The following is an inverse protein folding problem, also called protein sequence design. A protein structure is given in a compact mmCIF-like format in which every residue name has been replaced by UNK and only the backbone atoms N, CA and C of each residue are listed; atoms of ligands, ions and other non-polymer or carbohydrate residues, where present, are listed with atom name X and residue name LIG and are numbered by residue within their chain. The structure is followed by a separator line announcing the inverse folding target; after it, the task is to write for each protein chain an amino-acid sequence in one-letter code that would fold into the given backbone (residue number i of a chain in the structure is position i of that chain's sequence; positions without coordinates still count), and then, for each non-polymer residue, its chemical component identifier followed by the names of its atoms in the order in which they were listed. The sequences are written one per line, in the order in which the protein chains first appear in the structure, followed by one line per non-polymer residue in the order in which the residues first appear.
data_IF_730847482351
#
_entry.id   IF_730847482351
#
_cell.length_a   1.000
_cell.length_b   1.000
_cell.length_c   1.000
_cell.angle_alpha   90.00
_cell.angle_beta   90.00
_cell.angle_gamma   90.00
#
_symmetry.space_group_name_H-M   'P 1'
#
loop_
_entity.id
_entity.type
_entity.pdbx_description
1 polymer ?
#
# COMPACT_ATOMS: atom_id res chain seq x y z
N UNK A 1 14.59 13.34 12.57
CA UNK A 1 14.54 14.42 11.60
C UNK A 1 14.09 13.70 10.54
N UNK A 2 12.40 13.70 10.13
CA UNK A 2 12.47 13.51 8.91
C UNK A 2 12.78 13.95 7.47
N UNK A 3 12.95 12.63 6.79
CA UNK A 3 13.52 13.19 5.07
C UNK A 3 12.29 13.85 4.70
N UNK A 4 12.75 15.19 3.56
CA UNK A 4 11.63 15.23 2.68
C UNK A 4 11.41 14.43 1.44
N UNK A 5 10.45 13.65 0.79
CA UNK A 5 10.53 13.41 -0.24
C UNK A 5 11.08 13.54 -1.40
N UNK A 6 11.96 12.59 -1.85
CA UNK A 6 13.04 12.61 -2.98
C UNK A 6 12.84 11.48 -4.30
N UNK A 7 12.69 12.11 -5.24
CA UNK A 7 12.18 10.99 -6.48
C UNK A 7 12.94 9.65 -6.69
N UNK A 8 14.00 9.91 -5.82
CA UNK A 8 14.88 8.29 -5.71
C UNK A 8 14.00 7.16 -4.65
N UNK A 9 13.23 7.94 -4.15
CA UNK A 9 11.91 7.14 -3.53
C UNK A 9 11.20 6.96 -4.51
N UNK A 10 10.68 7.51 -5.28
CA UNK A 10 9.85 6.60 -6.34
C UNK A 10 9.60 5.29 -6.96
N UNK A 11 8.78 4.56 -6.69
CA UNK A 11 8.71 2.88 -7.47
C UNK A 11 7.79 3.64 -9.13
N UNK A 12 7.98 4.79 -9.44
CA UNK A 12 7.38 4.86 -10.63
C UNK A 12 6.24 4.54 -10.56
N UNK A 13 5.15 4.15 -9.92
CA UNK A 13 4.18 4.73 -10.00
C UNK A 13 3.45 5.31 -9.47
N UNK A 14 3.22 6.51 -10.52
CA UNK A 14 2.35 8.09 -10.02
C UNK A 14 1.50 7.73 -9.43
N UNK A 15 0.32 6.81 -8.38
CA UNK A 15 -0.42 6.51 -8.19
C UNK A 15 0.03 6.31 -6.51
N UNK A 16 1.30 5.81 -6.51
CA UNK A 16 1.75 5.35 -5.48
C UNK A 16 2.66 6.38 -4.46
N UNK A 17 3.33 6.93 -5.85
CA UNK A 17 4.37 7.99 -5.60
C UNK A 17 3.65 9.18 -4.80
N UNK A 18 2.39 9.79 -4.99
CA UNK A 18 1.91 10.42 -4.44
C UNK A 18 1.73 9.65 -3.21
N UNK A 19 0.48 8.63 -2.75
CA UNK A 19 0.50 8.24 -1.11
C UNK A 19 1.70 8.44 -0.59
N UNK A 20 2.67 8.17 -1.22
CA UNK A 20 4.40 7.90 -0.48
C UNK A 20 4.24 9.84 -0.20
N UNK A 21 4.45 10.73 -1.22
CA UNK A 21 4.65 11.91 -0.83
C UNK A 21 3.27 12.28 0.12
N UNK A 22 2.18 11.83 0.01
CA UNK A 22 1.58 12.56 1.27
C UNK A 22 1.45 11.52 2.75
N UNK A 23 2.61 10.30 2.56
CA UNK A 23 2.68 9.63 3.59
C UNK A 23 4.17 10.31 4.21
N UNK A 24 4.65 10.78 3.87
CA UNK A 24 6.30 11.99 4.11
C UNK A 24 5.73 13.34 5.06
N UNK A 25 4.68 13.92 4.10
CA UNK A 25 3.87 15.33 4.79
C UNK A 25 3.36 14.78 6.42
N UNK A 26 2.51 13.42 6.10
CA UNK A 26 2.33 13.10 7.38
C UNK A 26 2.78 12.70 8.95
N UNK A 27 4.43 12.39 8.21
CA UNK A 27 5.21 11.56 9.10
C UNK A 27 6.04 13.41 9.59
N UNK A 28 5.72 14.35 8.89
CA UNK A 28 6.09 15.56 9.02
C UNK A 28 5.12 15.76 9.87
N UNK A 29 3.80 16.01 10.16
CA UNK A 29 3.13 16.57 10.81
C UNK A 29 2.91 15.61 12.09
N UNK A 30 2.91 14.54 12.26
CA UNK A 30 3.76 13.76 13.19
C UNK A 30 4.52 14.72 14.06
N UNK A 31 6.00 14.36 13.74
CA UNK A 31 6.60 14.60 14.18
C UNK A 31 6.46 16.23 14.66
N UNK A 32 5.87 17.01 14.06
CA UNK A 32 5.64 18.71 14.38
C UNK A 32 4.61 18.62 16.34
N UNK A 33 3.94 17.58 15.85
CA UNK A 33 2.43 17.38 16.45
C UNK A 33 3.25 16.56 18.21
N UNK A 34 3.72 15.95 17.61
CA UNK A 34 4.80 14.94 18.78
C UNK A 34 5.54 15.91 20.21
N UNK A 35 6.01 16.75 19.10
CA UNK A 35 6.88 18.43 19.78
C UNK A 35 5.80 19.62 20.38
N UNK A 36 4.39 19.56 20.22
CA UNK A 36 3.77 20.36 20.45
C UNK A 36 2.82 19.85 21.62
N UNK A 37 2.39 21.43 22.28
CA UNK A 37 1.30 21.35 23.42
C UNK A 37 0.16 21.08 22.63
N UNK A 38 -0.55 19.61 22.66
CA UNK A 38 -1.90 19.25 22.01
C UNK A 38 -2.65 18.07 22.97
N UNK A 39 -3.88 18.09 22.81
CA UNK A 39 -4.99 17.05 23.61
C UNK A 39 -4.56 15.70 23.27
N UNK A 40 -5.64 14.98 24.08
CA UNK A 40 -5.36 13.52 23.70
C UNK A 40 -6.35 13.28 22.52
N UNK A 41 -7.14 13.86 22.29
CA UNK A 41 -7.92 14.12 21.25
C UNK A 41 -7.57 14.47 19.73
N UNK A 42 -6.49 15.12 19.99
CA UNK A 42 -6.05 16.13 18.75
C UNK A 42 -4.68 14.67 18.74
N UNK A 43 -3.87 14.07 19.50
CA UNK A 43 -3.23 13.35 18.81
C UNK A 43 -3.99 12.02 18.18
N UNK A 44 -4.83 11.50 18.88
CA UNK A 44 -5.79 10.61 18.29
C UNK A 44 -6.28 10.49 17.09
N UNK A 45 -6.73 11.72 17.08
CA UNK A 45 -7.33 12.12 15.50
C UNK A 45 -5.90 11.83 14.40
N UNK A 46 -4.93 12.33 14.35
CA UNK A 46 -3.82 12.21 13.85
C UNK A 46 -3.25 10.78 13.81
N UNK A 47 -3.31 9.74 14.30
CA UNK A 47 -2.67 8.71 14.91
C UNK A 47 -4.00 7.72 14.10
N UNK A 48 -5.50 8.23 13.97
CA UNK A 48 -6.11 7.65 13.36
C UNK A 48 -6.37 8.12 11.87
N UNK A 49 -5.63 9.30 11.33
CA UNK A 49 -5.55 9.88 9.93
C UNK A 49 -4.12 8.88 9.60
N UNK A 50 -3.85 8.75 10.04
CA UNK A 50 -1.80 8.30 9.39
C UNK A 50 -2.80 6.82 9.68
N UNK A 51 -2.96 5.83 10.27
CA UNK A 51 -3.10 4.42 10.28
C UNK A 51 -4.42 4.26 8.90
N UNK A 52 -5.48 4.73 8.87
CA UNK A 52 -6.42 4.76 7.61
C UNK A 52 -5.53 4.74 6.61
N UNK A 53 -5.13 5.86 6.22
CA UNK A 53 -4.21 6.30 5.09
C UNK A 53 -3.11 5.20 4.74
N UNK A 54 -2.41 4.85 6.14
CA UNK A 54 -1.00 3.53 5.72
C UNK A 54 -2.27 2.19 4.93
N UNK A 55 -3.13 2.33 5.57
CA UNK A 55 -3.92 0.99 5.13
C UNK A 55 -4.44 1.13 3.54
N UNK A 56 -5.37 2.27 3.28
CA UNK A 56 -5.30 2.77 1.91
C UNK A 56 -3.68 2.19 1.27
N UNK A 57 -2.88 2.87 1.32
CA UNK A 57 -1.84 2.43 0.60
C UNK A 57 -0.90 1.25 0.50
N UNK A 58 -1.40 0.62 1.57
CA UNK A 58 -0.49 -1.03 1.52
C UNK A 58 -1.56 -1.64 0.41
N UNK A 59 -2.93 -1.24 0.61
CA UNK A 59 -3.76 -2.40 -0.27
C UNK A 59 -3.59 -2.22 -1.57
N UNK A 60 -3.42 -0.65 -2.11
CA UNK A 60 -3.06 0.20 -3.55
C UNK A 60 -2.03 -0.43 -3.81
N UNK A 61 -0.57 -0.62 -3.04
CA UNK A 61 0.61 -1.49 -3.21
C UNK A 61 0.78 -2.71 -3.73
N UNK A 62 0.00 -3.20 -2.74
CA UNK A 62 -0.50 -4.92 -3.27
C UNK A 62 -0.96 -5.57 -4.06
N UNK A 63 -1.85 -4.57 -4.33
CA UNK A 63 -2.53 -4.57 -5.90
C UNK A 63 -1.40 -4.15 -6.75
N UNK A 64 -1.14 -3.19 -7.27
CA UNK A 64 -0.13 -2.71 -8.08
C UNK A 64 1.20 -3.96 -8.05
N UNK A 65 1.65 -4.66 -6.89
CA UNK A 65 2.75 -6.03 -6.55
C UNK A 65 2.09 -6.83 -7.97
N UNK A 66 0.78 -7.50 -7.22
CA UNK A 66 -0.03 -8.01 -8.25
C UNK A 66 -0.26 -8.03 -9.16
N UNK A 67 0.22 -7.17 -9.72
CA UNK A 67 0.04 -6.06 -11.55
C UNK A 67 1.03 -7.06 -12.15
N UNK A 68 2.32 -6.35 -11.28
CA UNK A 68 3.48 -6.43 -11.98
C UNK A 68 4.57 -7.46 -11.83
N UNK A 69 3.63 -8.59 -11.28
CA UNK A 69 3.61 -10.18 -10.88
C UNK A 69 5.41 -10.06 -10.23
N UNK A 70 5.39 -8.93 -9.20
CA UNK A 70 5.92 -8.96 -7.91
C UNK A 70 6.29 -10.29 -7.03
N UNK A 71 7.41 -11.09 -7.32
CA UNK A 71 7.74 -12.09 -6.52
C UNK A 71 7.97 -12.20 -5.47
N UNK A 72 8.02 -11.16 -4.50
CA UNK A 72 7.89 -11.32 -3.32
C UNK A 72 6.52 -10.70 -2.59
N UNK A 73 5.21 -10.63 -2.91
CA UNK A 73 4.27 -9.97 -2.72
C UNK A 73 3.67 -10.61 -1.36
N UNK A 74 4.02 -12.13 -1.29
CA UNK A 74 3.62 -12.87 0.21
C UNK A 74 4.36 -12.14 1.15
N UNK A 75 5.59 -12.14 1.37
CA UNK A 75 6.56 -11.64 2.34
C UNK A 75 6.37 -10.19 2.48
N UNK A 76 6.24 -9.01 1.19
CA UNK A 76 5.75 -7.92 1.58
C UNK A 76 4.75 -7.53 2.58
N UNK A 77 3.74 -8.30 2.29
CA UNK A 77 1.99 -8.14 2.25
C UNK A 77 2.32 -8.99 4.13
N UNK A 78 3.12 -9.71 4.18
CA UNK A 78 3.57 -9.69 5.76
C UNK A 78 4.23 -8.82 6.55
N UNK A 79 5.07 -7.97 6.21
CA UNK A 79 5.39 -6.69 6.84
C UNK A 79 4.08 -5.68 6.56
N UNK A 80 3.38 -5.46 6.31
CA UNK A 80 2.09 -4.54 6.11
C UNK A 80 1.86 -5.21 7.23
N UNK A 81 0.77 -5.98 7.43
CA UNK A 81 0.57 -6.74 8.44
C UNK A 81 1.09 -6.69 9.70
N UNK A 82 2.23 -6.29 10.20
CA UNK A 82 2.99 -6.66 11.10
C UNK A 82 3.05 -4.68 11.56
N UNK A 83 3.09 -4.21 10.53
CA UNK A 83 3.12 -2.67 10.88
C UNK A 83 2.03 -2.23 11.15
N UNK A 84 0.88 -2.74 10.55
CA UNK A 84 -0.57 -1.95 11.18
C UNK A 84 -1.06 -2.96 12.54
N UNK A 85 -0.47 -4.32 12.73
CA UNK A 85 -0.27 -4.90 14.49
C UNK A 85 0.34 -3.71 15.11
N UNK A 86 1.38 -3.58 14.76
CA UNK A 86 2.40 -2.89 15.82
C UNK A 86 1.91 -1.89 16.25
N UNK A 87 1.81 -0.85 15.71
CA UNK A 87 0.64 0.32 15.97
C UNK A 87 -0.54 0.25 16.67
N UNK A 88 -1.61 -1.16 15.80
CA UNK A 88 -2.66 -1.40 16.64
C UNK A 88 -2.20 -1.57 18.53
N UNK A 89 -1.24 -1.94 18.67
CA UNK A 89 -0.84 -2.36 20.02
C UNK A 89 -0.34 -1.48 20.29
N UNK A 90 0.69 -0.18 20.19
CA UNK A 90 1.30 1.08 20.71
C UNK A 90 0.08 2.05 21.17
N UNK A 91 -1.16 2.26 20.61
CA UNK A 91 -2.30 2.91 20.84
C UNK A 91 -2.62 2.01 21.57
N UNK A 92 -3.03 0.99 21.63
CA UNK A 92 -3.71 0.44 22.58
C UNK A 92 -3.17 0.31 24.14
N UNK A 93 -1.54 0.37 24.22
CA UNK A 93 -1.14 0.27 25.56
C UNK A 93 -0.66 1.67 25.83
N UNK A 94 -1.13 2.81 24.99
CA UNK A 94 -0.11 4.27 25.48
C UNK A 94 -1.28 4.73 26.91
N UNK A 95 -1.21 4.74 28.15
CA UNK A 95 -1.30 5.45 29.22
C UNK A 95 -1.64 6.62 29.51
N UNK A 96 -0.61 7.65 28.64
CA UNK A 96 -1.05 9.17 28.53
C UNK A 96 -0.70 9.79 26.96
N UNK A 97 -0.95 10.69 26.89
CA UNK A 97 -0.66 11.81 25.57
C UNK A 97 0.40 12.00 25.17
N UNK A 98 2.04 12.10 26.20
CA UNK A 98 2.89 11.30 25.90
C UNK A 98 3.81 10.53 25.16
N UNK A 99 3.13 9.29 25.77
CA UNK A 99 3.06 7.64 25.06
C UNK A 99 2.70 8.13 23.70
N UNK A 100 1.10 8.18 23.58
CA UNK A 100 0.87 8.48 22.40
C UNK A 100 1.72 9.41 21.41
N UNK A 101 1.79 10.03 21.73
CA UNK A 101 3.05 11.10 20.62
C UNK A 101 4.84 10.49 20.20
N UNK A 102 5.26 9.80 21.43
CA UNK A 102 6.59 8.87 21.39
C UNK A 102 5.77 7.97 20.61
N UNK A 103 5.15 7.09 20.44
CA UNK A 103 4.04 6.37 19.34
C UNK A 103 4.09 6.81 18.23
N UNK A 104 3.77 7.79 18.05
CA UNK A 104 3.36 8.42 17.11
C UNK A 104 4.83 8.40 16.36
N UNK A 105 5.65 9.35 16.78
CA UNK A 105 7.10 9.42 16.31
C UNK A 105 7.86 8.11 15.96
N UNK A 106 7.69 6.93 16.78
CA UNK A 106 8.07 5.31 16.30
C UNK A 106 7.38 5.24 15.19
N UNK A 107 5.96 5.18 14.97
CA UNK A 107 5.39 4.51 13.66
C UNK A 107 5.86 5.52 12.62
N UNK A 108 6.09 6.24 13.00
CA UNK A 108 5.99 7.30 11.65
C UNK A 108 7.28 7.45 10.69
N UNK A 109 8.92 7.42 12.07
CA UNK A 109 9.87 7.36 11.39
C UNK A 109 10.53 6.15 11.31
N UNK A 110 10.22 5.02 12.20
CA UNK A 110 10.32 3.31 12.15
C UNK A 110 9.92 2.60 11.19
N UNK A 111 8.77 3.03 11.01
CA UNK A 111 7.51 1.70 10.72
C UNK A 111 7.60 2.46 9.44
N UNK A 112 7.15 3.17 8.99
CA UNK A 112 6.63 4.08 7.54
C UNK A 112 7.84 4.80 7.00
N UNK A 113 8.77 4.87 7.19
CA UNK A 113 10.05 5.71 6.28
C UNK A 113 10.65 4.69 6.05
N UNK A 114 11.19 3.48 7.30
CA UNK A 114 12.37 2.57 6.82
C UNK A 114 11.47 1.80 6.34
N UNK A 115 10.19 1.37 6.18
CA UNK A 115 9.73 0.68 5.10
C UNK A 115 9.67 1.21 3.98
N UNK A 116 9.36 2.40 3.34
CA UNK A 116 9.49 3.02 1.96
C UNK A 116 10.94 2.88 1.26
N UNK A 117 11.73 3.15 2.26
CA UNK A 117 13.22 3.23 1.79
C UNK A 117 14.27 2.04 1.76
N UNK A 118 13.60 1.22 2.30
CA UNK A 118 13.98 -0.07 2.16
C UNK A 118 13.50 -1.55 1.74
N UNK A 119 12.14 -1.37 1.45
CA UNK A 119 10.89 -2.70 1.02
C UNK A 119 10.22 -1.70 -0.30
N UNK A 120 10.08 -1.08 -0.39
CA UNK A 120 9.33 -0.44 -1.44
C UNK A 120 9.99 -0.50 -2.41
N UNK A 121 11.39 0.19 -2.17
CA UNK A 121 12.45 0.57 -3.05
C UNK A 121 12.53 -0.68 -4.36
N UNK A 122 12.19 -2.06 -3.44
CA UNK A 122 12.57 -3.43 -4.50
C UNK A 122 11.52 -3.57 -5.61
N UNK A 123 10.73 -2.53 -5.51
CA UNK A 123 9.53 -2.97 -6.24
C UNK A 123 9.58 -1.91 -7.77
N UNK A 124 10.52 -0.94 -7.50
CA UNK A 124 11.21 -0.45 -8.57
C UNK A 124 12.24 -1.05 -9.49
N UNK A 125 12.73 -1.67 -8.49
CA UNK A 125 14.26 -2.70 -9.07
C UNK A 125 13.64 -3.98 -10.01
N UNK A 126 12.46 -4.14 -9.16
CA UNK A 126 11.72 -5.66 -10.05
C UNK A 126 10.82 -4.94 -11.72
N UNK A 127 10.17 -3.84 -11.20
CA UNK A 127 9.81 -2.82 -12.20
C UNK A 127 10.71 -2.44 -13.45
N UNK A 128 11.95 -2.30 -13.09
CA UNK A 128 13.00 -1.74 -13.59
C UNK A 128 13.69 -3.08 -15.03
N UNK A 129 13.13 -4.33 -13.83
CA UNK A 129 13.89 -5.95 -14.34
C UNK A 129 12.82 -6.02 -15.82
N UNK A 130 11.37 -5.93 -15.08
CA UNK A 130 10.52 -6.33 -16.21
C UNK A 130 10.29 -5.22 -17.34
N UNK A 131 10.69 -3.91 -17.52
CA UNK A 131 10.89 -3.16 -18.65
C UNK A 131 11.82 -3.63 -19.39
N UNK A 132 13.10 -3.77 -19.24
CA UNK A 132 14.17 -4.49 -19.90
C UNK A 132 14.66 -5.48 -20.49
N UNK A 133 13.58 -7.04 -20.46
CA UNK A 133 13.49 -8.17 -20.31
C UNK A 133 12.89 -8.23 -21.83
N UNK A 134 13.71 -8.32 -22.91
CA UNK A 134 13.25 -8.57 -24.42
C UNK A 134 12.11 -9.90 -24.40
N UNK A 135 12.56 -10.75 -23.64
CA UNK A 135 11.07 -11.73 -23.87
C UNK A 135 10.47 -11.77 -23.14
N UNK A 136 9.75 -10.63 -22.53
CA UNK A 136 9.12 -10.42 -21.72
C UNK A 136 7.37 -10.64 -22.43
N UNK A 137 6.47 -11.38 -21.98
CA UNK A 137 5.45 -11.80 -23.06
C UNK A 137 4.51 -10.17 -22.39
N UNK A 138 4.25 -9.29 -23.44
CA UNK A 138 3.60 -8.00 -23.54
C UNK A 138 2.45 -8.21 -22.07
N UNK A 139 3.27 -7.01 -20.58
CA UNK A 139 2.49 -7.40 -19.84
C UNK A 139 0.83 -5.99 -19.90
N UNK A 140 1.06 -5.93 -21.28
CA UNK A 140 0.09 -5.03 -21.60
C UNK A 140 -1.27 -5.98 -22.29
N UNK A 141 -1.28 -7.21 -22.75
CA UNK A 141 -1.95 -8.12 -22.54
C UNK A 141 -3.10 -8.22 -21.23
N UNK A 142 -4.28 -7.14 -21.26
CA UNK A 142 -5.14 -7.30 -20.78
C UNK A 142 -6.92 -7.79 -21.05
N UNK A 143 -7.26 -8.99 -20.39
CA UNK A 143 -8.16 -9.48 -20.19
C UNK A 143 -9.60 -8.76 -19.91
N UNK A 144 -10.74 -8.93 -20.68
CA UNK A 144 -11.96 -8.82 -20.55
C UNK A 144 -12.94 -9.68 -19.63
N UNK A 145 -13.07 -8.90 -18.48
CA UNK A 145 -14.38 -10.38 -17.98
C UNK A 145 -15.82 -9.45 -17.81
N UNK A 146 -16.85 -10.34 -17.03
CA UNK A 146 -17.92 -9.88 -16.72
C UNK A 146 -18.48 -10.77 -15.39
N UNK A 147 -19.89 -9.35 -15.05
CA UNK A 147 -20.45 -10.29 -14.01
C UNK A 147 -21.71 -9.91 -14.07
N UNK A 148 -22.68 -10.21 -13.08
CA UNK A 148 -24.02 -10.05 -13.11
C UNK A 148 -24.39 -8.75 -13.12
N UNK A 149 -23.58 -7.56 -13.06
CA UNK A 149 -24.04 -6.38 -13.27
C UNK A 149 -24.33 -5.63 -14.63
N UNK A 150 -25.16 -4.90 -15.00
CA UNK A 150 -25.53 -4.45 -15.89
C UNK A 150 -23.79 -3.60 -16.94
N UNK A 151 -23.84 -3.97 -18.10
CA UNK A 151 -22.77 -3.23 -18.81
C UNK A 151 -21.68 -2.78 -17.98
N UNK A 152 -21.35 -3.78 -16.59
CA UNK A 152 -19.74 -3.82 -16.39
C UNK A 152 -18.87 -4.39 -16.95
N UNK A 153 -17.73 -4.10 -17.09
CA UNK A 153 -16.60 -4.85 -17.70
C UNK A 153 -15.50 -4.62 -16.54
N UNK A 154 -14.72 -6.16 -16.39
CA UNK A 154 -13.76 -6.04 -15.35
C UNK A 154 -12.03 -6.11 -16.24
N UNK A 155 -11.25 -5.42 -15.92
CA UNK A 155 -10.10 -5.72 -17.13
C UNK A 155 -9.27 -6.19 -15.86
N UNK A 156 -8.48 -7.22 -16.29
CA UNK A 156 -7.74 -7.95 -15.54
C UNK A 156 -6.46 -8.07 -16.43
N UNK A 157 -5.53 -7.81 -15.73
CA UNK A 157 -3.80 -8.70 -15.82
C UNK A 157 -3.85 -9.84 -16.48
N UNK A 158 -3.22 -10.51 -17.01
CA UNK A 158 -2.26 -11.70 -17.14
C UNK A 158 -2.14 -12.86 -16.69
N UNK A 159 -1.67 -11.79 -15.43
CA UNK A 159 -1.53 -12.27 -14.15
C UNK A 159 -2.70 -13.03 -13.42
N UNK A 160 -3.36 -12.26 -12.76
CA UNK A 160 -5.02 -12.28 -13.20
C UNK A 160 -5.45 -14.00 -13.69
N UNK A 161 -5.70 -13.11 -14.67
CA UNK A 161 -6.66 -13.97 -16.27
C UNK A 161 -5.50 -15.63 -15.63
N UNK A 162 -4.46 -15.73 -15.50
CA UNK A 162 -3.62 -16.74 -15.38
C UNK A 162 -4.30 -17.76 -13.66
N UNK A 163 -4.25 -16.86 -13.07
CA UNK A 163 -4.73 -17.14 -11.81
C UNK A 163 -6.41 -17.93 -11.75
N UNK A 164 -7.15 -17.15 -12.47
CA UNK A 164 -8.23 -18.16 -12.62
C UNK A 164 -8.77 -18.99 -13.80
N UNK A 165 -7.73 -19.20 -14.41
CA UNK A 165 -7.55 -20.44 -15.27
C UNK A 165 -7.32 -21.31 -14.54
N UNK A 166 -6.07 -21.36 -13.22
CA UNK A 166 -5.69 -21.95 -12.25
C UNK A 166 -6.81 -22.65 -11.36
N UNK A 167 -8.02 -21.91 -11.94
CA UNK A 167 -9.62 -22.06 -10.64
C UNK A 167 -9.40 -21.32 -9.26
N UNK A 168 -8.38 -19.99 -9.35
CA UNK A 168 -8.83 -19.18 -8.55
C UNK A 168 -10.06 -17.85 -8.52
N UNK A 169 -10.70 -17.85 -7.72
CA UNK A 169 -11.80 -17.67 -7.99
C UNK A 169 -12.04 -15.85 -7.15
N UNK A 170 -12.27 -15.40 -8.59
CA UNK A 170 -12.31 -13.69 -8.35
C UNK A 170 -13.67 -13.02 -8.27
N UNK A 171 -14.38 -11.91 -7.43
CA UNK A 171 -15.76 -11.66 -7.64
C UNK A 171 -15.60 -9.98 -7.94
N UNK A 172 -16.97 -9.90 -8.56
CA UNK A 172 -17.56 -8.13 -8.52
C UNK A 172 -17.57 -7.81 -7.11
N UNK A 173 -16.98 -6.56 -6.99
CA UNK A 173 -17.39 -5.78 -5.32
C UNK A 173 -18.73 -5.38 -5.47
N UNK A 174 -19.50 -5.16 -6.95
CA UNK A 174 -21.12 -4.60 -6.51
C UNK A 174 -21.75 -5.78 -6.50
N UNK A 175 -21.45 -6.69 -7.35
CA UNK A 175 -22.90 -8.08 -7.27
C UNK A 175 -22.30 -9.07 -6.52
N UNK A 176 -21.07 -9.25 -5.85
CA UNK A 176 -20.20 -10.25 -5.20
C UNK A 176 -20.20 -11.24 -5.91
N UNK A 177 -20.58 -11.47 -7.69
CA UNK A 177 -21.02 -12.80 -8.54
C UNK A 177 -19.25 -12.79 -9.00
N UNK A 178 -18.97 -13.97 -9.08
CA UNK A 178 -17.61 -14.54 -9.55
C UNK A 178 -17.47 -13.66 -10.94
N UNK A 179 -16.67 -13.45 -11.34
CA UNK A 179 -16.23 -12.69 -12.50
C UNK A 179 -16.23 -13.49 -13.91
N UNK A 180 -16.35 -13.64 -14.84
CA UNK A 180 -16.43 -14.76 -15.90
C UNK A 180 -15.32 -13.82 -17.20
N UNK A 181 -14.63 -14.98 -17.87
CA UNK A 181 -14.14 -14.05 -19.42
C UNK A 181 -15.13 -13.84 -20.15
N UNK A 182 -15.05 -12.26 -20.96
CA UNK A 182 -15.79 -12.03 -22.05
C UNK A 182 -15.42 -12.83 -22.92
N UNK A 183 -15.95 -13.36 -23.66
CA UNK A 183 -15.45 -14.13 -25.14
C UNK A 183 -15.21 -13.11 -26.07
#
# INVERSE_FOLDING_TARGET
MIPVWDDKYSIGNNGIDKQHKKLFELAKKAYIYANKNISRDDIRNIITEFFEYMKEHFRDEEVYMELIEYPHLEQHAAIHKDIISSMSNLIKTAKNVNDLKENLVVIAEKWLLEHILHHDIRIEEWRKLQLNNPNKPSTTKKYKYTCGCPNKIHIVSIAIHNKIIQGKKYSCMICNSEIKIKD
#
